data_IF_781647293988
#
_entry.id   IF_781647293988
#
_cell.length_a   1.000
_cell.length_b   1.000
_cell.length_c   1.000
_cell.angle_alpha   90.00
_cell.angle_beta   90.00
_cell.angle_gamma   90.00
#
_symmetry.space_group_name_H-M   'P 1'
#
loop_
_entity.id
_entity.type
_entity.pdbx_description
1 polymer ?
#
# COMPACT_ATOMS: atom_id res chain seq x y z
N UNK A 1 4.17 -6.47 -36.04
CA UNK A 1 3.91 -6.42 -34.28
C UNK A 1 3.19 -7.26 -34.14
N UNK A 2 3.11 -8.22 -33.00
CA UNK A 2 2.59 -9.40 -32.35
C UNK A 2 1.86 -8.55 -31.39
N UNK A 3 0.36 -9.61 -30.75
CA UNK A 3 -0.06 -9.06 -29.38
C UNK A 3 -0.61 -10.63 -28.90
N UNK A 4 -0.55 -10.60 -27.37
CA UNK A 4 -1.56 -12.30 -27.09
C UNK A 4 -2.71 -10.75 -26.17
N UNK A 5 -3.99 -11.37 -26.32
CA UNK A 5 -4.55 -11.07 -25.63
C UNK A 5 -5.26 -12.00 -24.40
N UNK A 6 -5.32 -11.72 -23.17
CA UNK A 6 -5.71 -12.45 -22.02
C UNK A 6 -6.39 -11.79 -21.17
N UNK A 7 -8.13 -12.09 -21.84
CA UNK A 7 -9.33 -11.26 -21.33
C UNK A 7 -9.35 -11.29 -19.38
N UNK A 8 -8.63 -12.26 -18.67
CA UNK A 8 -8.56 -12.51 -17.61
C UNK A 8 -7.66 -11.59 -16.71
N UNK A 9 -7.01 -9.96 -17.77
CA UNK A 9 -6.32 -9.65 -17.17
C UNK A 9 -6.94 -8.67 -16.36
N UNK A 10 -6.53 -8.20 -15.02
CA UNK A 10 -6.91 -7.20 -14.28
C UNK A 10 -5.66 -6.12 -14.14
N UNK A 11 -6.49 -4.91 -14.24
CA UNK A 11 -5.12 -3.71 -13.12
C UNK A 11 -5.92 -3.48 -12.56
N UNK A 12 -5.32 -3.12 -11.09
CA UNK A 12 -5.87 -2.65 -10.06
C UNK A 12 -4.90 -1.78 -9.14
N UNK A 13 -5.23 -0.43 -8.23
CA UNK A 13 -4.28 -0.02 -7.37
C UNK A 13 -3.67 -0.64 -6.18
N UNK A 14 -2.78 -0.90 -6.24
CA UNK A 14 -2.23 -2.11 -4.59
C UNK A 14 -2.72 -1.38 -3.07
N UNK A 15 -2.22 0.10 -3.37
CA UNK A 15 -2.61 0.60 -2.10
C UNK A 15 -4.11 1.09 -1.74
N UNK A 16 -4.94 0.75 -3.09
CA UNK A 16 -6.96 0.69 -2.93
C UNK A 16 -6.82 -0.81 -2.19
N UNK A 17 -6.30 -1.80 -2.87
CA UNK A 17 -6.74 -3.01 -2.68
C UNK A 17 -6.40 -3.41 -1.14
N UNK A 18 -5.11 -3.06 -0.75
CA UNK A 18 -4.59 -3.07 0.60
C UNK A 18 -5.99 -2.56 1.56
N UNK A 19 -5.69 -0.86 1.42
CA UNK A 19 -6.99 -0.68 2.48
C UNK A 19 -8.30 -1.31 2.40
N UNK A 20 -9.06 -1.49 0.92
CA UNK A 20 -10.45 -2.19 0.86
C UNK A 20 -10.05 -3.68 2.29
N UNK A 21 -9.27 -4.12 2.21
CA UNK A 21 -9.34 -5.40 3.01
C UNK A 21 -8.87 -4.89 4.34
N UNK A 22 -8.25 -3.98 4.94
CA UNK A 22 -8.22 -3.32 6.21
C UNK A 22 -9.68 -3.06 6.57
N UNK A 23 -10.10 -2.41 5.72
CA UNK A 23 -11.50 -1.72 6.15
C UNK A 23 -12.56 -2.65 6.25
N UNK A 24 -12.40 -3.49 5.46
CA UNK A 24 -13.75 -4.47 5.26
C UNK A 24 -13.44 -5.69 6.80
N UNK A 25 -12.25 -5.78 7.08
CA UNK A 25 -11.79 -6.43 8.31
C UNK A 25 -12.21 -5.68 9.46
N UNK A 26 -11.97 -4.44 9.72
CA UNK A 26 -12.96 -3.75 10.91
C UNK A 26 -13.85 -3.53 10.51
N UNK A 27 -15.13 -3.15 9.56
CA UNK A 27 -16.12 -3.25 9.78
C UNK A 27 -16.62 -4.89 9.95
N UNK A 28 -15.66 -5.78 9.52
CA UNK A 28 -16.19 -7.08 10.30
C UNK A 28 -15.38 -7.21 11.81
N UNK A 29 -15.13 -6.23 12.49
CA UNK A 29 -14.93 -6.14 14.16
C UNK A 29 -13.17 -6.52 14.45
N UNK A 30 -12.70 -6.28 13.27
CA UNK A 30 -10.89 -6.67 13.62
C UNK A 30 -10.66 -5.21 13.83
N UNK A 31 -9.59 -5.38 14.56
CA UNK A 31 -8.71 -4.14 15.04
C UNK A 31 -7.61 -4.18 14.24
N UNK A 32 -7.24 -3.26 14.02
CA UNK A 32 -5.98 -2.58 13.17
C UNK A 32 -5.03 -1.65 13.72
N UNK A 33 -3.78 -1.81 14.56
CA UNK A 33 -3.21 -1.03 15.03
C UNK A 33 -2.16 -1.09 14.01
N UNK A 34 -2.05 0.74 13.63
CA UNK A 34 -0.62 1.17 12.94
C UNK A 34 0.22 2.25 13.88
N UNK A 35 1.53 1.68 13.07
CA UNK A 35 2.71 2.47 14.46
C UNK A 35 2.81 1.22 15.63
N UNK A 36 1.89 0.50 15.48
CA UNK A 36 2.50 -0.96 16.42
C UNK A 36 3.71 -2.01 16.37
N UNK A 37 4.51 -1.82 16.43
CA UNK A 37 5.95 -2.69 15.73
C UNK A 37 5.61 -4.20 16.47
N UNK A 38 6.07 -5.09 15.93
CA UNK A 38 6.23 -6.30 16.95
C UNK A 38 7.33 -6.48 17.13
N UNK A 39 8.37 -7.14 18.64
CA UNK A 39 9.64 -6.80 18.87
C UNK A 39 9.82 -7.95 19.73
N UNK A 40 8.88 -8.91 19.71
CA UNK A 40 9.02 -10.41 20.18
C UNK A 40 7.92 -10.96 20.34
N UNK A 41 8.14 -12.41 20.65
CA UNK A 41 7.17 -13.11 20.96
C UNK A 41 7.31 -13.66 23.11
N UNK A 42 5.82 -13.20 23.46
CA UNK A 42 6.37 -14.19 24.42
C UNK A 42 5.91 -15.71 24.58
N UNK A 43 6.52 -16.21 24.67
CA UNK A 43 6.13 -17.59 24.85
C UNK A 43 6.04 -18.78 26.13
N UNK A 44 5.15 -19.77 26.08
CA UNK A 44 4.87 -20.77 27.72
C UNK A 44 4.38 -21.90 26.72
N UNK A 45 5.73 -22.96 27.22
CA UNK A 45 5.99 -24.53 26.79
C UNK A 45 6.05 -24.45 25.08
N UNK A 46 6.60 -23.46 24.13
CA UNK A 46 7.06 -23.43 22.95
C UNK A 46 5.90 -22.76 22.23
N UNK A 47 4.67 -22.10 22.71
CA UNK A 47 3.82 -22.02 22.24
C UNK A 47 3.56 -20.49 22.26
N UNK A 48 3.32 -19.33 21.78
CA UNK A 48 3.50 -18.12 21.75
C UNK A 48 2.02 -17.78 22.24
N UNK A 49 2.11 -16.82 23.45
CA UNK A 49 1.25 -16.15 24.39
C UNK A 49 0.79 -15.03 23.96
N UNK A 50 1.82 -14.22 23.30
CA UNK A 50 1.23 -12.95 22.81
C UNK A 50 2.46 -12.51 21.97
N UNK A 51 2.05 -11.31 21.29
CA UNK A 51 3.22 -10.20 20.54
C UNK A 51 3.42 -9.64 21.51
N UNK A 52 4.86 -9.09 21.84
CA UNK A 52 5.74 -7.65 22.40
C UNK A 52 5.70 -6.74 21.57
N UNK A 53 5.05 -5.61 21.77
CA UNK A 53 4.85 -4.44 20.62
C UNK A 53 5.66 -3.34 21.50
N UNK A 54 6.03 -2.36 20.71
CA UNK A 54 6.26 -0.95 21.26
C UNK A 54 5.12 -0.15 22.18
N UNK A 55 4.05 -0.88 22.11
CA UNK A 55 2.76 -0.42 22.72
C UNK A 55 1.67 -1.16 23.67
N UNK A 56 2.90 -2.29 24.11
CA UNK A 56 2.32 -3.33 25.14
C UNK A 56 2.31 -4.39 24.55
N UNK A 57 1.55 -5.53 25.34
CA UNK A 57 1.73 -6.78 25.10
C UNK A 57 0.31 -7.24 24.70
N UNK A 58 0.12 -8.16 22.76
CA UNK A 58 -0.82 -8.40 22.60
C UNK A 58 -1.10 -9.67 22.80
N UNK A 59 -2.01 -10.29 23.07
CA UNK A 59 -2.03 -11.77 23.48
C UNK A 59 -2.56 -12.18 22.41
N UNK A 60 -2.66 -13.70 21.54
CA UNK A 60 -3.08 -13.99 20.77
C UNK A 60 -2.64 -15.27 20.53
N UNK A 61 -4.14 -16.04 20.37
CA UNK A 61 -4.47 -17.77 20.32
C UNK A 61 -3.15 -18.48 18.71
N UNK A 62 -3.58 -17.62 18.08
CA UNK A 62 -2.52 -17.80 16.45
C UNK A 62 -1.92 -16.54 16.45
N UNK A 63 -0.96 -16.45 15.47
CA UNK A 63 0.26 -15.80 15.24
C UNK A 63 0.64 -15.79 13.78
N UNK A 64 -0.09 -15.11 12.45
CA UNK A 64 0.21 -14.89 11.01
C UNK A 64 1.49 -14.44 11.10
N UNK A 65 2.78 -14.23 10.10
CA UNK A 65 3.61 -13.71 10.16
C UNK A 65 3.63 -13.82 8.41
N UNK A 66 3.18 -12.20 8.72
CA UNK A 66 3.12 -11.55 6.88
C UNK A 66 3.80 -10.35 6.99
N UNK A 67 4.85 -10.67 7.25
CA UNK A 67 5.85 -9.08 7.26
C UNK A 67 6.49 -9.21 6.56
N UNK A 68 6.32 -9.37 5.45
CA UNK A 68 6.94 -9.07 4.17
C UNK A 68 8.63 -9.45 3.87
N UNK A 69 9.07 -7.89 3.97
CA UNK A 69 10.84 -7.94 3.88
C UNK A 69 11.51 -8.68 5.43
N UNK A 70 10.47 -8.30 6.80
CA UNK A 70 10.83 -8.75 7.99
C UNK A 70 10.55 -9.73 8.34
N UNK A 71 10.19 -10.85 7.46
CA UNK A 71 9.46 -12.26 7.38
C UNK A 71 10.21 -12.90 8.44
N UNK A 72 11.59 -13.04 7.96
CA UNK A 72 12.20 -13.78 8.89
C UNK A 72 12.97 -13.52 10.19
N UNK A 73 12.91 -12.35 10.07
CA UNK A 73 12.72 -11.58 11.70
C UNK A 73 12.00 -11.41 12.36
N UNK A 74 10.83 -12.19 12.14
CA UNK A 74 9.62 -12.26 13.00
C UNK A 74 9.57 -13.34 13.43
N UNK A 75 9.92 -14.79 12.15
CA UNK A 75 10.20 -15.77 12.81
C UNK A 75 11.02 -15.87 13.71
N UNK A 76 12.28 -15.72 13.60
CA UNK A 76 13.34 -15.60 14.69
C UNK A 76 12.74 -15.14 16.08
N UNK A 77 12.09 -14.30 16.47
CA UNK A 77 11.42 -14.09 17.54
C UNK A 77 11.20 -15.42 18.24
N UNK A 78 10.55 -16.16 17.37
CA UNK A 78 10.09 -18.22 18.20
C UNK A 78 11.58 -18.74 17.84
N UNK A 79 12.50 -18.77 17.45
CA UNK A 79 14.08 -19.51 17.06
C UNK A 79 13.57 -20.00 15.80
N UNK A 80 12.27 -20.07 14.93
CA UNK A 80 12.11 -20.44 13.75
C UNK A 80 13.16 -19.85 12.67
N UNK A 81 13.61 -20.58 12.18
CA UNK A 81 14.81 -20.63 11.22
C UNK A 81 15.43 -21.12 9.90
N UNK A 82 14.23 -21.53 9.27
CA UNK A 82 13.90 -22.57 8.22
C UNK A 82 13.97 -21.85 7.18
N UNK A 83 13.97 -20.31 7.30
CA UNK A 83 14.09 -19.69 5.84
C UNK A 83 14.53 -18.26 6.45
N UNK A 84 15.39 -17.36 5.50
CA UNK A 84 15.51 -16.25 5.35
C UNK A 84 15.28 -15.29 3.78
N UNK A 85 15.30 -14.12 4.13
CA UNK A 85 14.27 -13.17 3.25
C UNK A 85 16.10 -12.15 2.42
N UNK A 86 16.03 -11.97 1.32
CA UNK A 86 17.05 -11.28 0.66
C UNK A 86 15.89 -9.77 -0.26
N UNK A 87 16.44 -8.82 0.14
CA UNK A 87 16.06 -7.55 -0.50
C UNK A 87 16.09 -8.12 -2.10
N UNK A 88 15.01 -7.84 -2.93
CA UNK A 88 15.35 -7.43 -4.36
C UNK A 88 14.40 -5.99 -4.59
N UNK A 89 15.20 -5.08 -4.66
CA UNK A 89 14.78 -3.73 -5.33
C UNK A 89 14.17 -3.63 -6.19
N UNK A 90 13.34 -2.95 -6.72
CA UNK A 90 12.52 -2.18 -7.65
C UNK A 90 12.12 -0.89 -8.00
N UNK A 91 12.77 -0.30 -8.96
CA UNK A 91 12.52 1.19 -9.15
C UNK A 91 11.47 1.25 -10.43
N UNK A 92 10.43 2.35 -9.62
CA UNK A 92 9.62 2.78 -11.14
C UNK A 92 9.62 3.60 -11.19
N UNK A 93 9.05 4.48 -12.46
CA UNK A 93 8.72 5.80 -13.22
C UNK A 93 7.47 5.58 -13.33
N UNK A 94 6.24 6.64 -12.56
CA UNK A 94 5.16 7.06 -13.27
C UNK A 94 5.26 8.37 -14.64
N UNK A 95 4.27 8.18 -15.14
CA UNK A 95 4.44 8.86 -16.52
C UNK A 95 2.70 9.71 -16.05
N UNK A 96 2.66 11.03 -16.59
CA UNK A 96 1.96 12.06 -16.61
C UNK A 96 0.58 11.52 -17.38
N UNK A 97 -0.42 11.62 -16.49
CA UNK A 97 -2.03 11.05 -17.33
C UNK A 97 -2.35 11.48 -18.05
N UNK A 98 -1.67 12.79 -18.97
CA UNK A 98 -2.11 13.22 -20.09
C UNK A 98 -1.72 12.70 -21.32
N UNK A 99 -0.70 11.63 -21.22
CA UNK A 99 -0.21 10.86 -22.19
C UNK A 99 -0.86 9.62 -21.47
N UNK A 100 -2.06 8.96 -20.92
CA UNK A 100 -2.69 8.21 -20.54
C UNK A 100 -3.19 7.54 -21.80
N UNK A 101 -3.67 8.09 -22.59
CA UNK A 101 -4.21 8.15 -23.77
C UNK A 101 -3.71 7.47 -24.90
N UNK A 102 -2.27 7.46 -24.92
CA UNK A 102 -1.40 6.61 -26.09
C UNK A 102 -1.06 5.75 -25.43
N UNK A 103 -1.48 4.52 -24.46
CA UNK A 103 -1.58 3.32 -24.61
C UNK A 103 -2.54 2.97 -23.44
N UNK A 104 -3.26 1.79 -24.17
CA UNK A 104 -4.46 0.96 -23.17
C UNK A 104 -3.77 -0.70 -22.89
N UNK A 105 -2.83 -0.88 -23.28
CA UNK A 105 -2.56 -2.13 -23.02
C UNK A 105 -1.34 -2.46 -22.64
N UNK A 106 -0.74 -3.44 -21.72
CA UNK A 106 0.66 -3.58 -21.38
C UNK A 106 1.10 -4.05 -22.43
N UNK A 107 2.47 -3.64 -21.96
CA UNK A 107 3.69 -3.32 -23.58
C UNK A 107 4.95 -3.74 -22.68
N UNK A 108 5.40 -5.53 -22.64
CA UNK A 108 6.70 -5.66 -22.03
C UNK A 108 7.49 -6.08 -23.00
N UNK A 109 8.54 -6.50 -23.03
CA UNK A 109 10.03 -7.26 -23.77
C UNK A 109 10.30 -8.27 -23.18
N UNK A 110 9.31 -9.32 -23.37
CA UNK A 110 9.57 -10.87 -22.57
C UNK A 110 10.76 -11.45 -23.53
N UNK A 111 11.72 -11.84 -22.67
CA UNK A 111 12.51 -12.63 -22.80
C UNK A 111 12.54 -14.09 -23.13
N UNK A 112 11.71 -14.37 -24.41
CA UNK A 112 11.31 -15.75 -24.40
C UNK A 112 12.70 -16.66 -24.47
N UNK A 113 12.36 -18.00 -24.02
CA UNK A 113 13.95 -19.26 -23.80
C UNK A 113 14.99 -18.79 -22.83
N UNK A 114 14.67 -17.70 -22.27
CA UNK A 114 15.72 -17.90 -20.83
C UNK A 114 15.32 -17.71 -19.54
N UNK A 115 15.79 -18.20 -19.21
CA UNK A 115 15.70 -18.54 -17.37
C UNK A 115 15.85 -17.06 -16.96
N UNK A 116 14.64 -16.68 -16.09
CA UNK A 116 15.39 -15.12 -15.59
C UNK A 116 14.43 -15.09 -14.63
N UNK A 117 14.42 -14.58 -13.11
CA UNK A 117 13.65 -14.59 -12.44
C UNK A 117 13.20 -12.99 -12.36
N UNK A 118 13.26 -12.59 -13.34
CA UNK A 118 12.66 -10.85 -13.52
C UNK A 118 11.47 -11.52 -15.09
N UNK A 119 10.57 -10.99 -15.12
CA UNK A 119 9.70 -10.64 -16.43
C UNK A 119 10.55 -9.34 -17.27
N UNK A 120 11.30 -8.76 -16.84
CA UNK A 120 12.11 -7.57 -17.39
C UNK A 120 11.27 -6.41 -17.78
N UNK A 121 9.95 -5.96 -16.42
CA UNK A 121 9.70 -4.97 -16.52
C UNK A 121 8.67 -4.78 -18.36
N UNK A 122 8.13 -3.40 -18.15
CA UNK A 122 7.40 -2.83 -19.57
C UNK A 122 6.43 -1.27 -18.70
N UNK A 123 5.72 -1.06 -19.89
CA UNK A 123 4.82 0.02 -19.19
C UNK A 123 3.54 -0.47 -19.08
N UNK A 124 3.09 -0.16 -18.04
CA UNK A 124 1.45 -0.57 -18.45
C UNK A 124 0.76 0.53 -17.13
N UNK A 125 -0.59 0.75 -18.29
CA UNK A 125 -1.29 1.85 -17.95
C UNK A 125 -1.75 1.45 -16.00
N UNK A 126 -2.39 2.48 -15.77
CA UNK A 126 -2.95 2.01 -14.81
C UNK A 126 -4.46 2.63 -14.32
N UNK A 127 -4.80 2.28 -13.07
CA UNK A 127 -6.50 2.28 -13.07
C UNK A 127 -6.72 3.69 -12.85
N UNK A 128 -5.47 4.68 -12.73
CA UNK A 128 -6.03 6.07 -12.78
C UNK A 128 -5.70 7.35 -13.73
N UNK A 129 -4.89 6.49 -15.02
CA UNK A 129 -4.61 7.00 -16.44
C UNK A 129 -2.89 7.06 -16.37
N UNK A 130 -2.61 7.18 -15.41
CA UNK A 130 -1.28 7.28 -15.65
C UNK A 130 -0.86 6.14 -16.63
N UNK A 131 0.56 6.04 -17.02
CA UNK A 131 1.20 4.90 -17.47
C UNK A 131 2.18 4.49 -16.44
N UNK A 132 3.02 3.78 -15.97
CA UNK A 132 4.05 2.51 -15.03
C UNK A 132 5.19 2.43 -16.03
N UNK A 133 6.18 2.88 -15.58
CA UNK A 133 7.64 2.19 -16.30
C UNK A 133 8.75 1.73 -15.51
N UNK A 134 8.60 0.12 -15.63
CA UNK A 134 9.46 -1.18 -14.83
C UNK A 134 9.28 -1.99 -14.56
N UNK A 135 9.37 -2.42 -13.74
CA UNK A 135 10.78 -2.13 -12.43
C UNK A 135 11.65 -2.28 -12.93
N UNK A 136 12.70 -1.84 -12.17
CA UNK A 136 14.24 -2.63 -12.42
C UNK A 136 13.99 -3.94 -11.59
N UNK A 137 15.43 -4.24 -11.04
CA UNK A 137 15.44 -5.84 -10.11
C UNK A 137 17.17 -5.75 -10.24
N UNK A 138 17.07 -5.78 -8.81
CA UNK A 138 18.72 -5.18 -8.41
C UNK A 138 18.46 -5.88 -6.41
N UNK A 139 19.59 -6.84 -6.74
CA UNK A 139 19.71 -7.34 -5.29
C UNK A 139 20.10 -6.21 -4.37
N UNK A 140 19.83 -6.01 -2.99
CA UNK A 140 20.12 -5.53 -1.80
C UNK A 140 20.32 -6.02 -0.71
N UNK A 141 21.11 -5.65 0.33
CA UNK A 141 21.26 -6.34 1.45
C UNK A 141 20.00 -5.78 2.58
N UNK A 142 19.67 -4.28 2.17
CA UNK A 142 18.81 -3.64 3.23
C UNK A 142 17.21 -3.85 2.74
N UNK A 143 16.71 -4.37 3.90
CA UNK A 143 15.55 -4.54 3.72
C UNK A 143 14.45 -3.33 3.25
N UNK A 144 15.00 -2.20 3.60
CA UNK A 144 14.52 -1.10 3.53
C UNK A 144 15.39 0.15 2.47
N UNK A 145 16.10 -0.45 1.34
CA UNK A 145 16.26 0.91 0.67
C UNK A 145 15.33 1.17 -0.72
N UNK A 146 14.97 2.52 -0.38
CA UNK A 146 13.61 2.81 -1.15
C UNK A 146 15.14 4.18 -2.03
N UNK A 147 15.97 3.99 -2.40
CA UNK A 147 16.66 4.98 -2.81
C UNK A 147 16.90 4.45 -4.17
N UNK A 148 16.87 5.80 -4.91
CA UNK A 148 16.64 5.57 -6.77
C UNK A 148 17.67 6.02 -6.90
N UNK A 149 18.48 5.96 -8.10
CA UNK A 149 19.57 6.36 -8.54
C UNK A 149 19.36 6.74 -10.11
N UNK A 150 20.22 7.75 -10.62
CA UNK A 150 20.35 8.22 -12.15
C UNK A 150 20.60 7.02 -12.71
N UNK A 151 21.27 5.93 -12.34
CA UNK A 151 21.78 4.60 -13.41
C UNK A 151 20.48 3.89 -13.27
N UNK A 152 19.53 4.00 -12.37
CA UNK A 152 18.62 2.99 -12.51
C UNK A 152 17.21 3.61 -13.51
N UNK A 153 17.22 4.95 -13.16
CA UNK A 153 16.19 5.69 -14.43
C UNK A 153 16.51 5.77 -15.96
N UNK A 154 18.09 5.91 -16.08
CA UNK A 154 18.37 5.32 -17.75
C UNK A 154 18.36 4.23 -18.13
N UNK A 155 18.46 3.03 -17.45
CA UNK A 155 17.99 1.68 -17.61
C UNK A 155 16.37 1.57 -17.56
N UNK A 156 15.57 2.19 -16.95
CA UNK A 156 14.17 2.24 -17.43
C UNK A 156 13.86 3.45 -18.70
N UNK A 157 14.34 4.13 -18.55
CA UNK A 157 14.24 4.63 -20.06
C UNK A 157 14.72 4.18 -21.73
N UNK A 158 16.30 3.77 -21.09
CA UNK A 158 16.72 3.09 -22.51
C UNK A 158 15.69 1.61 -22.76
N UNK A 159 15.82 0.88 -21.61
CA UNK A 159 14.78 -0.27 -21.70
C UNK A 159 13.16 -0.01 -22.34
N UNK A 160 12.90 0.95 -21.62
CA UNK A 160 11.21 1.05 -21.62
C UNK A 160 10.67 1.60 -22.83
N UNK A 161 11.29 3.14 -22.72
CA UNK A 161 10.80 4.04 -23.73
C UNK A 161 10.86 3.89 -25.31
N UNK A 162 11.58 2.85 -26.01
CA UNK A 162 10.70 2.37 -27.21
C UNK A 162 9.78 1.87 -27.55
N UNK A 163 9.07 1.07 -26.39
CA UNK A 163 7.76 0.94 -26.57
C UNK A 163 6.52 2.02 -26.93
N UNK A 164 7.01 2.46 -26.65
CA UNK A 164 5.81 4.18 -26.80
C UNK A 164 6.66 5.03 -27.16
N UNK A 165 6.87 5.53 -28.90
CA UNK A 165 7.76 6.45 -29.35
C UNK A 165 6.88 7.97 -29.35
N UNK A 166 5.53 7.69 -28.36
CA UNK A 166 5.48 9.20 -28.35
C UNK A 166 5.94 9.63 -26.55
N UNK A 167 6.42 9.18 -25.69
CA UNK A 167 6.61 9.16 -24.36
C UNK A 167 8.36 9.74 -24.43
N UNK A 168 8.54 10.57 -23.70
CA UNK A 168 9.97 10.99 -22.98
C UNK A 168 10.36 11.02 -21.67
N UNK A 169 11.96 11.16 -21.63
CA UNK A 169 11.98 11.24 -20.18
C UNK A 169 11.38 12.48 -19.45
N UNK A 170 11.36 13.30 -19.98
CA UNK A 170 10.58 14.65 -19.24
C UNK A 170 9.64 14.71 -18.93
N UNK A 171 8.20 13.44 -19.00
CA UNK A 171 7.18 13.32 -18.70
C UNK A 171 6.98 12.08 -17.59
N UNK A 172 7.86 11.71 -16.91
CA UNK A 172 8.12 11.72 -15.71
C UNK A 172 7.53 12.59 -14.23
N UNK A 173 6.28 12.02 -13.80
CA UNK A 173 6.41 12.79 -12.60
C UNK A 173 6.50 12.60 -11.30
N UNK A 174 6.83 11.03 -11.17
CA UNK A 174 7.02 10.85 -9.78
C UNK A 174 7.91 9.24 -10.44
N UNK A 175 9.47 8.96 -9.55
CA UNK A 175 9.47 8.03 -9.65
C UNK A 175 9.70 7.24 -7.49
N UNK A 176 9.78 6.24 -7.32
CA UNK A 176 10.25 5.54 -6.59
C UNK A 176 10.32 4.13 -6.39
N UNK A 177 11.31 3.49 -5.67
CA UNK A 177 11.68 2.26 -5.55
C UNK A 177 10.84 1.27 -3.98
N UNK A 178 10.97 0.10 -4.15
CA UNK A 178 9.58 -0.72 -3.38
C UNK A 178 11.02 -2.00 -3.00
N UNK A 179 11.27 -2.85 -2.52
CA UNK A 179 12.08 -4.14 -1.96
C UNK A 179 10.73 -5.18 -1.76
N UNK A 180 11.41 -6.21 -2.66
CA UNK A 180 10.68 -7.91 -3.04
C UNK A 180 11.35 -8.74 -1.75
N UNK A 181 10.46 -9.05 -0.74
CA UNK A 181 10.68 -10.28 0.07
C UNK A 181 11.28 -11.36 -0.64
N UNK A 182 12.44 -12.00 -0.64
CA UNK A 182 12.84 -12.92 -1.78
C UNK A 182 13.03 -14.18 -0.72
N UNK A 183 12.72 -15.25 -0.44
CA UNK A 183 13.93 -16.15 -0.16
C UNK A 183 14.50 -16.98 -1.16
N UNK A 184 15.74 -17.84 -0.83
CA UNK A 184 16.37 -18.57 -1.65
C UNK A 184 16.36 -19.19 -2.64
N UNK A 185 15.10 -19.88 -2.06
CA UNK A 185 14.44 -20.64 -3.18
C UNK A 185 14.01 -19.76 -3.79
N UNK A 186 13.60 -18.90 -4.04
CA UNK A 186 12.49 -18.37 -4.67
C UNK A 186 11.13 -18.24 -5.08
N UNK A 187 10.98 -18.89 -3.88
CA UNK A 187 9.19 -19.62 -3.59
C UNK A 187 8.63 -18.80 -2.59
N UNK A 188 7.18 -18.88 -2.51
CA UNK A 188 6.79 -18.06 -1.24
C UNK A 188 6.61 -19.30 -0.40
N UNK A 189 6.01 -18.97 1.00
CA UNK A 189 5.78 -20.51 2.01
C UNK A 189 4.65 -20.02 2.61
N UNK A 190 3.68 -20.67 2.68
CA UNK A 190 2.47 -20.52 3.34
C UNK A 190 1.98 -21.60 3.48
N UNK A 191 2.59 -21.86 5.00
CA UNK A 191 1.80 -23.34 5.99
C UNK A 191 2.67 -22.96 7.46
N UNK A 192 2.19 -24.16 8.29
CA UNK A 192 2.33 -23.54 9.81
C UNK A 192 3.37 -23.60 10.35
N UNK A 193 4.28 -23.42 11.37
CA UNK A 193 5.57 -23.75 11.70
C UNK A 193 5.29 -25.50 12.21
N UNK A 194 6.59 -26.16 11.68
CA UNK A 194 6.86 -27.03 12.34
C UNK A 194 7.29 -27.20 13.81
N UNK A 195 7.89 -25.93 14.23
CA UNK A 195 8.26 -25.99 15.54
C UNK A 195 7.38 -25.42 16.29
N UNK A 196 6.52 -24.06 15.98
CA UNK A 196 5.72 -23.50 17.17
C UNK A 196 4.35 -23.48 16.89
N UNK A 197 3.50 -24.37 17.66
CA UNK A 197 2.57 -25.08 17.53
C UNK A 197 1.30 -23.92 17.23
N UNK A 198 1.41 -22.38 17.21
CA UNK A 198 0.21 -21.57 16.78
C UNK A 198 0.86 -20.65 15.72
N UNK A 199 1.84 -20.96 15.45
CA UNK A 199 2.79 -19.95 14.11
C UNK A 199 2.41 -20.19 12.77
N UNK A 200 2.09 -19.48 11.72
CA UNK A 200 1.60 -19.48 10.67
C UNK A 200 2.37 -18.45 9.65
N UNK A 201 3.08 -19.09 8.48
CA UNK A 201 4.06 -18.35 7.41
C UNK A 201 2.66 -17.87 6.18
N UNK A 202 3.04 -16.67 5.82
CA UNK A 202 2.53 -16.53 4.50
C UNK A 202 3.93 -15.07 4.03
N UNK A 203 4.97 -16.13 3.68
CA UNK A 203 6.23 -14.75 3.54
C UNK A 203 6.99 -15.70 2.13
N UNK A 204 7.60 -14.53 1.89
CA UNK A 204 9.01 -14.91 0.59
C UNK A 204 7.74 -14.47 -0.91
N UNK A 205 6.89 -14.19 -0.95
CA UNK A 205 6.05 -13.91 -1.81
C UNK A 205 6.33 -12.08 -2.62
N UNK A 206 6.37 -12.55 -3.72
CA UNK A 206 7.46 -11.10 -4.60
C UNK A 206 6.04 -10.99 -5.31
N UNK A 207 6.43 -10.55 -6.95
CA UNK A 207 5.38 -10.23 -7.53
C UNK A 207 4.10 -10.90 -7.40
N UNK A 208 3.57 -12.33 -7.42
CA UNK A 208 2.32 -12.98 -7.39
C UNK A 208 1.65 -11.92 -6.51
N UNK A 209 1.91 -11.52 -5.29
CA UNK A 209 1.21 -11.68 -4.02
C UNK A 209 0.05 -10.60 -3.62
N UNK A 210 0.18 -9.57 -5.11
CA UNK A 210 -0.84 -8.86 -4.90
C UNK A 210 -2.35 -9.61 -5.47
N UNK A 211 -1.78 -10.33 -6.84
CA UNK A 211 -2.99 -11.32 -7.13
C UNK A 211 -3.30 -12.21 -6.54
N UNK A 212 -2.55 -13.13 -5.99
CA UNK A 212 -3.00 -14.77 -4.88
C UNK A 212 -3.19 -14.00 -3.91
N UNK A 213 -3.44 -12.47 -3.19
CA UNK A 213 -3.52 -12.58 -1.90
C UNK A 213 -4.92 -13.06 -1.65
N UNK A 214 -6.06 -12.60 -2.43
CA UNK A 214 -7.32 -13.69 -1.71
C UNK A 214 -7.17 -15.07 -1.66
N UNK A 215 -6.53 -15.80 -2.51
CA UNK A 215 -6.13 -17.45 -2.32
C UNK A 215 -5.19 -17.72 -1.08
N UNK A 216 -4.32 -16.84 -0.76
CA UNK A 216 -3.49 -16.88 0.40
C UNK A 216 -3.86 -16.76 1.66
N UNK A 217 -5.04 -15.50 1.29
CA UNK A 217 -5.86 -15.99 2.58
C UNK A 217 -7.15 -16.69 3.09
N UNK A 218 -7.36 -17.54 2.13
CA UNK A 218 -7.81 -18.60 2.71
C UNK A 218 -7.81 -19.65 3.12
N UNK A 219 -6.20 -20.30 2.47
CA UNK A 219 -5.40 -20.83 3.35
C UNK A 219 -4.99 -20.75 4.41
N UNK A 220 -4.41 -19.56 4.72
CA UNK A 220 -4.42 -19.34 5.86
C UNK A 220 -5.23 -18.87 6.90
N UNK A 221 -6.37 -18.51 7.11
CA UNK A 221 -7.60 -18.84 7.42
C UNK A 221 -7.70 -19.62 7.66
N UNK A 222 -7.92 -20.82 6.94
CA UNK A 222 -8.14 -22.44 7.21
C UNK A 222 -7.38 -22.82 7.98
N UNK A 223 -5.77 -22.05 8.25
CA UNK A 223 -4.81 -23.03 9.07
C UNK A 223 -4.84 -21.99 10.55
N UNK A 224 -5.17 -21.17 10.38
CA UNK A 224 -5.64 -20.39 11.92
C UNK A 224 -6.78 -21.05 12.77
N UNK A 225 -7.74 -21.38 12.08
CA UNK A 225 -9.05 -21.80 12.38
C UNK A 225 -8.60 -23.56 13.02
N UNK A 226 -7.91 -24.21 12.86
CA UNK A 226 -7.39 -25.43 12.95
C UNK A 226 -6.71 -25.29 14.15
N UNK A 227 -5.91 -24.43 13.85
CA UNK A 227 -4.79 -24.01 15.58
C UNK A 227 -5.60 -23.69 16.11
N UNK A 228 -6.53 -22.84 16.42
CA UNK A 228 -7.57 -21.91 17.25
C UNK A 228 -8.33 -23.09 17.61
N UNK A 229 -8.82 -23.86 17.12
CA UNK A 229 -9.87 -25.44 17.35
C UNK A 229 -9.31 -25.98 18.73
N UNK A 230 -7.97 -26.28 18.65
CA UNK A 230 -7.40 -26.94 19.73
C UNK A 230 -7.50 -26.30 20.93
N UNK A 231 -7.87 -25.23 21.03
CA UNK A 231 -7.91 -24.57 22.52
C UNK A 231 -9.02 -23.78 22.71
N UNK A 232 -10.25 -23.53 22.14
CA UNK A 232 -11.61 -23.03 21.43
C UNK A 232 -12.05 -23.16 20.52
N UNK A 233 -13.66 -23.31 21.44
CA UNK A 233 -14.32 -23.17 19.97
C UNK A 233 -14.42 -22.33 18.78
N UNK A 234 -14.41 -22.60 17.02
CA UNK A 234 -14.20 -21.79 16.52
C UNK A 234 -15.93 -21.81 15.37
N UNK A 235 -16.60 -20.85 15.52
CA UNK A 235 -17.66 -20.69 14.41
C UNK A 235 -17.59 -19.57 13.51
N UNK A 236 -18.37 -19.94 12.31
CA UNK A 236 -18.89 -18.75 11.40
C UNK A 236 -19.04 -17.52 12.04
N UNK A 237 -19.25 -16.27 11.53
CA UNK A 237 -19.58 -15.05 11.77
C UNK A 237 -21.29 -14.80 11.32
N UNK A 238 -22.22 -15.19 12.07
CA UNK A 238 -23.30 -15.08 10.97
C UNK A 238 -23.57 -13.70 10.39
N UNK A 239 -22.88 -12.42 10.91
CA UNK A 239 -23.33 -10.90 10.54
C UNK A 239 -21.87 -10.86 9.55
N UNK A 240 -21.09 -11.81 8.92
CA UNK A 240 -20.45 -11.22 8.34
C UNK A 240 -20.29 -10.56 7.11
N UNK A 241 -19.96 -9.54 6.94
CA UNK A 241 -20.25 -8.34 5.45
C UNK A 241 -19.06 -8.31 4.61
N UNK A 242 -19.18 -9.20 3.71
CA UNK A 242 -18.40 -9.24 2.26
C UNK A 242 -17.88 -7.75 1.55
N UNK A 243 -18.98 -7.06 1.78
CA UNK A 243 -19.25 -6.07 0.80
C UNK A 243 -18.83 -4.52 1.58
N UNK A 244 -17.33 -4.43 1.34
CA UNK A 244 -17.12 -2.93 1.86
C UNK A 244 -18.01 -1.66 1.40
N UNK A 245 -18.01 -0.45 2.25
CA UNK A 245 -18.41 0.61 1.93
C UNK A 245 -17.75 1.35 1.16
N UNK A 246 -17.91 2.01 0.18
CA UNK A 246 -17.54 2.99 -0.97
C UNK A 246 -17.89 4.69 -0.82
N UNK A 247 -17.26 5.03 -0.41
CA UNK A 247 -17.20 6.78 -1.04
C UNK A 247 -17.54 7.01 -2.63
N UNK A 248 -18.06 8.20 -2.18
CA UNK A 248 -17.99 8.62 -3.70
C UNK A 248 -16.93 9.36 -4.19
N UNK A 249 -16.91 9.30 -5.57
CA UNK A 249 -15.34 9.00 -6.50
C UNK A 249 -15.37 10.57 -7.46
N UNK A 250 -15.67 11.46 -7.10
CA UNK A 250 -16.36 12.60 -8.06
C UNK A 250 -16.10 12.56 -9.08
N UNK A 251 -14.50 12.10 -9.62
CA UNK A 251 -13.67 12.08 -11.05
C UNK A 251 -14.62 11.53 -11.99
N UNK A 252 -15.65 10.56 -11.18
CA UNK A 252 -16.17 9.08 -11.79
C UNK A 252 -17.78 9.38 -12.07
N UNK A 253 -18.22 10.35 -11.34
CA UNK A 253 -19.77 10.88 -11.00
C UNK A 253 -20.18 11.87 -12.49
N UNK A 254 -21.39 11.53 -12.87
CA UNK A 254 -21.66 12.62 -13.76
C UNK A 254 -22.27 14.04 -13.31
N UNK A 255 -22.35 15.24 -13.81
CA UNK A 255 -22.60 16.30 -13.70
C UNK A 255 -23.96 16.47 -12.36
N UNK A 256 -25.12 15.30 -12.78
CA UNK A 256 -25.74 15.73 -11.59
C UNK A 256 -25.66 15.09 -10.40
N UNK A 257 -25.37 13.72 -10.83
CA UNK A 257 -24.96 12.98 -9.05
C UNK A 257 -23.60 13.64 -8.20
N UNK A 258 -22.87 14.42 -9.38
CA UNK A 258 -22.11 15.16 -8.47
C UNK A 258 -22.46 16.29 -7.46
N UNK A 259 -23.90 17.01 -8.62
CA UNK A 259 -24.66 17.94 -7.61
C UNK A 259 -25.20 17.49 -6.45
N UNK A 260 -26.27 16.73 -6.55
CA UNK A 260 -26.61 15.50 -5.31
C UNK A 260 -25.59 15.37 -4.13
N UNK A 261 -24.31 15.01 -4.93
CA UNK A 261 -23.34 15.05 -3.63
C UNK A 261 -23.35 15.85 -2.90
N UNK A 262 -22.70 16.99 -3.77
CA UNK A 262 -22.30 18.33 -3.07
C UNK A 262 -23.71 18.53 -2.30
N UNK A 263 -24.85 18.79 -2.32
CA UNK A 263 -25.79 18.72 -1.81
C UNK A 263 -25.97 18.67 -0.34
N UNK A 264 -25.86 17.14 -0.26
CA UNK A 264 -25.76 16.52 0.50
C UNK A 264 -24.85 16.59 1.69
N UNK A 265 -23.51 16.78 0.85
CA UNK A 265 -22.43 17.30 2.03
C UNK A 265 -21.25 18.46 0.82
N UNK A 266 -21.97 20.08 1.26
CA UNK A 266 -21.06 21.32 0.55
C UNK A 266 -19.29 20.92 0.04
N UNK A 267 -18.79 20.11 1.22
CA UNK A 267 -17.51 19.88 1.31
C UNK A 267 -17.11 19.02 -0.25
N UNK A 268 -17.84 17.95 -0.67
CA UNK A 268 -17.83 17.96 -2.24
C UNK A 268 -17.41 18.93 -3.53
N UNK A 269 -18.07 20.16 -2.90
CA UNK A 269 -17.50 21.15 -3.87
C UNK A 269 -16.61 21.84 -3.75
N UNK A 270 -15.63 21.80 -2.99
CA UNK A 270 -14.49 22.32 -2.64
C UNK A 270 -13.39 21.27 -3.49
N UNK A 271 -13.16 22.00 -4.72
CA UNK A 271 -11.89 21.33 -5.27
C UNK A 271 -10.09 21.51 -4.21
N UNK A 272 -10.02 20.74 -4.07
CA UNK A 272 -8.51 20.54 -2.93
C UNK A 272 -7.44 20.18 -3.89
N UNK A 273 -7.27 19.30 -4.96
CA UNK A 273 -6.09 19.11 -5.48
C UNK A 273 -6.59 18.96 -7.34
N UNK A 274 -6.44 20.04 -7.40
CA UNK A 274 -6.96 20.56 -8.97
C UNK A 274 -6.09 19.76 -10.20
N UNK A 275 -5.55 19.13 -9.80
CA UNK A 275 -4.22 17.78 -10.84
C UNK A 275 -4.70 16.66 -10.43
N UNK A 276 -6.03 16.26 -9.64
CA UNK A 276 -6.63 14.68 -9.78
C UNK A 276 -8.02 15.05 -9.34
N UNK A 277 -8.51 16.27 -9.21
CA UNK A 277 -9.81 16.49 -9.03
C UNK A 277 -10.73 16.11 -8.18
N UNK A 278 -9.98 16.28 -6.87
CA UNK A 278 -10.06 15.95 -5.59
C UNK A 278 -10.67 16.84 -4.81
N UNK A 279 -11.97 16.59 -4.02
CA UNK A 279 -12.56 17.69 -3.02
C UNK A 279 -11.89 17.40 -2.14
N UNK A 280 -12.46 18.08 -0.61
CA UNK A 280 -12.16 18.34 0.56
C UNK A 280 -13.44 17.12 1.00
N UNK A 281 -14.37 16.90 0.44
CA UNK A 281 -15.34 16.25 1.06
C UNK A 281 -14.56 14.54 1.05
N UNK A 282 -13.94 13.78 -0.16
CA UNK A 282 -12.73 13.26 -0.28
C UNK A 282 -12.05 12.96 0.60
N UNK A 283 -11.47 13.87 0.73
CA UNK A 283 -10.28 13.72 1.88
C UNK A 283 -10.96 13.57 3.20
N UNK A 284 -11.87 14.18 3.79
CA UNK A 284 -13.02 14.13 4.73
C UNK A 284 -12.66 12.57 5.25
N UNK A 285 -13.62 12.07 3.94
CA UNK A 285 -14.26 10.66 3.91
C UNK A 285 -12.80 9.81 3.95
N UNK A 286 -11.76 9.80 3.69
CA UNK A 286 -10.83 9.20 3.73
C UNK A 286 -10.26 9.23 5.09
N UNK A 287 -9.97 10.52 5.95
CA UNK A 287 -10.02 10.61 6.96
C UNK A 287 -10.48 9.58 8.10
N UNK A 288 -11.85 9.97 8.02
CA UNK A 288 -13.00 9.13 8.88
C UNK A 288 -13.28 7.78 8.44
N UNK A 289 -12.43 7.29 7.75
CA UNK A 289 -12.60 5.44 6.87
C UNK A 289 -12.76 4.85 7.88
N UNK A 290 -12.81 3.52 8.28
CA UNK A 290 -12.65 2.37 8.96
C UNK A 290 -11.49 2.46 9.52
N UNK A 291 -10.73 2.40 8.80
CA UNK A 291 -9.27 2.54 9.03
C UNK A 291 -8.43 4.56 8.52
N UNK A 292 -8.22 5.04 9.66
CA UNK A 292 -8.45 6.48 9.74
C UNK A 292 -7.09 7.21 8.72
N UNK A 293 -7.22 7.69 7.95
CA UNK A 293 -5.96 8.53 6.83
C UNK A 293 -5.82 9.84 7.54
N UNK A 294 -4.36 9.50 8.62
CA UNK A 294 -4.15 10.67 9.55
C UNK A 294 -2.48 10.79 9.46
N UNK A 295 -1.92 11.09 8.12
CA UNK A 295 -1.09 11.36 7.09
C UNK A 295 -1.10 11.52 6.17
N UNK A 296 -0.40 12.93 5.26
CA UNK A 296 -0.47 13.28 4.17
C UNK A 296 -0.18 12.34 3.24
N UNK A 297 0.68 11.11 3.70
CA UNK A 297 0.85 10.00 2.54
C UNK A 297 -0.93 8.99 2.56
N UNK A 298 -1.16 8.95 4.08
CA UNK A 298 -2.45 8.31 4.06
C UNK A 298 -3.54 9.11 3.16
N UNK A 299 -3.69 10.00 3.18
CA UNK A 299 -4.83 10.96 2.28
C UNK A 299 -4.16 10.59 0.53
N UNK A 300 -2.77 10.48 0.28
CA UNK A 300 -2.35 10.65 -0.75
C UNK A 300 -2.63 8.81 -1.35
N UNK A 301 -2.60 8.43 -0.41
CA UNK A 301 -2.92 6.41 -0.89
C UNK A 301 -4.56 6.31 -1.08
N UNK A 302 -4.95 6.93 -0.16
CA UNK A 302 -6.71 6.38 -0.27
C UNK A 302 -7.46 7.38 -1.23
N UNK A 303 -7.35 8.79 -1.22
CA UNK A 303 -7.93 10.00 -2.24
C UNK A 303 -7.20 10.14 -3.11
N UNK A 304 -5.88 10.26 -3.55
CA UNK A 304 -4.96 10.48 -4.72
C UNK A 304 -4.45 11.98 -4.77
N UNK A 305 -5.10 13.12 -3.36
CA UNK A 305 -4.55 14.32 -3.54
C UNK A 305 -3.22 14.20 -3.30
N UNK A 306 -2.66 14.93 -4.16
CA UNK A 306 -1.20 14.70 -4.63
C UNK A 306 0.05 14.00 -5.13
N UNK A 307 -1.12 13.44 -5.54
CA UNK A 307 -0.22 12.44 -6.91
C UNK A 307 -0.24 12.68 -8.31
N UNK A 308 -0.95 13.62 -7.98
CA UNK A 308 -0.65 14.60 -10.15
C UNK A 308 0.02 15.16 -10.54
N UNK A 309 0.56 15.51 -11.51
CA UNK A 309 1.64 16.50 -11.91
C UNK A 309 2.43 16.52 -10.91
N UNK A 310 1.99 17.86 -9.95
CA UNK A 310 2.44 18.81 -9.06
C UNK A 310 3.11 18.13 -8.08
N UNK A 311 2.61 16.56 -7.65
CA UNK A 311 3.17 15.88 -6.57
C UNK A 311 3.05 16.37 -5.27
N UNK A 312 1.70 17.31 -4.73
CA UNK A 312 1.17 18.26 -3.83
C UNK A 312 2.08 19.41 -3.87
N UNK A 313 2.78 19.54 -4.81
CA UNK A 313 3.36 21.33 -4.57
C UNK A 313 2.11 22.56 -4.02
N UNK A 314 0.99 21.71 -4.80
CA UNK A 314 -0.28 23.19 -4.56
C UNK A 314 -1.28 22.87 -3.09
N UNK A 315 -1.29 21.21 -3.64
CA UNK A 315 -3.07 20.89 -2.50
C UNK A 315 -2.22 20.73 -0.88
N UNK A 316 -1.01 20.22 -0.75
CA UNK A 316 -0.38 19.90 1.17
C UNK A 316 -1.09 20.60 1.59
N UNK A 317 -0.82 22.42 1.39
CA UNK A 317 -1.37 23.26 2.74
C UNK A 317 -2.32 22.79 3.17
N UNK A 318 -3.74 23.02 1.97
CA UNK A 318 -4.82 23.04 2.09
C UNK A 318 -5.22 21.12 2.79
N UNK A 319 -4.72 20.36 2.41
CA UNK A 319 -4.71 18.62 3.36
C UNK A 319 -4.18 19.02 4.67
N UNK A 320 -3.25 19.70 4.99
CA UNK A 320 -2.98 19.79 6.50
C UNK A 320 -3.67 20.47 7.14
N UNK A 321 -4.20 21.61 6.86
CA UNK A 321 -5.08 22.22 7.50
C UNK A 321 -6.51 21.75 7.64
N UNK A 322 -7.22 20.31 6.57
CA UNK A 322 -8.09 19.91 6.36
C UNK A 322 -7.51 18.41 7.72
N UNK A 323 -6.58 18.05 7.48
CA UNK A 323 -6.04 16.92 8.28
C UNK A 323 -5.75 17.18 9.70
N UNK A 324 -5.53 18.77 10.22
CA UNK A 324 -5.44 19.67 11.49
C UNK A 324 -6.60 19.09 11.77
N UNK A 325 -7.96 19.94 11.51
CA UNK A 325 -9.02 20.28 11.81
C UNK A 325 -9.40 19.08 12.17
N UNK A 326 -9.62 17.88 11.28
CA UNK A 326 -10.29 16.56 11.48
C UNK A 326 -9.92 16.03 12.56
N UNK A 327 -8.47 15.59 12.64
CA UNK A 327 -7.95 14.93 13.75
C UNK A 327 -7.86 15.69 15.17
N UNK A 328 -7.79 17.05 15.17
CA UNK A 328 -8.15 18.23 16.32
C UNK A 328 -6.31 17.86 16.90
N UNK A 329 -5.40 17.75 15.12
CA UNK A 329 -3.79 18.27 16.15
C UNK A 329 -3.75 19.62 15.47
N UNK A 330 -2.63 19.72 16.16
CA UNK A 330 -1.90 20.88 15.01
C UNK A 330 -1.20 20.61 13.97
N UNK A 331 -1.38 21.69 13.42
CA UNK A 331 -0.51 21.26 11.72
C UNK A 331 0.64 20.73 11.65
N UNK A 332 1.68 21.08 12.89
CA UNK A 332 2.79 21.20 12.97
C UNK A 332 3.54 19.83 13.43
N UNK A 333 2.25 18.90 14.11
CA UNK A 333 2.10 17.34 14.44
C UNK A 333 1.50 16.54 13.44
N UNK A 334 1.06 16.84 12.03
CA UNK A 334 0.91 16.11 11.06
C UNK A 334 2.03 15.43 10.33
N UNK A 335 2.35 14.15 10.29
CA UNK A 335 3.31 13.37 9.77
C UNK A 335 3.20 13.56 8.19
N UNK A 336 4.08 13.48 7.37
CA UNK A 336 3.97 13.11 5.94
C UNK A 336 3.40 11.66 5.98
N UNK A 337 4.17 10.61 6.46
CA UNK A 337 3.88 9.59 6.38
C UNK A 337 4.50 8.68 7.49
N UNK A 338 5.47 8.84 8.08
CA UNK A 338 6.13 8.10 9.21
C UNK A 338 6.03 8.61 11.10
N UNK A 339 6.00 8.50 11.82
CA UNK A 339 6.51 9.10 12.87
C UNK A 339 7.89 10.24 12.58
N UNK A 340 7.67 10.92 12.84
CA UNK A 340 8.87 12.04 12.81
C UNK A 340 9.21 12.66 11.63
N UNK A 341 8.19 12.79 11.03
CA UNK A 341 8.16 13.21 9.43
C UNK A 341 7.26 14.62 9.27
N UNK A 342 6.87 15.20 10.33
CA UNK A 342 6.20 16.06 10.28
C UNK A 342 6.89 17.75 9.40
N UNK A 343 6.09 18.10 8.42
CA UNK A 343 6.37 19.36 7.47
C UNK A 343 6.42 20.54 7.92
N UNK A 344 5.96 21.02 8.89
CA UNK A 344 6.05 22.30 9.61
C UNK A 344 6.58 22.06 11.16
N UNK A 345 7.69 23.18 11.31
CA UNK A 345 8.33 23.36 12.35
C UNK A 345 7.83 24.01 13.87
N UNK A 346 6.44 24.85 13.38
CA UNK A 346 5.55 25.55 14.48
C UNK A 346 4.96 26.83 13.69
N UNK A 347 4.39 27.59 14.79
CA UNK A 347 3.89 29.21 14.39
C UNK A 347 5.19 29.81 14.39
N UNK A 348 4.98 30.73 13.09
CA UNK A 348 5.89 31.66 13.29
C UNK A 348 5.27 32.86 13.76
N UNK A 349 4.30 33.31 14.02
CA UNK A 349 3.09 34.18 14.82
C UNK A 349 2.23 33.78 15.86
N UNK A 350 3.45 33.30 17.19
CA UNK A 350 2.51 33.65 18.23
C UNK A 350 1.78 34.71 18.82
N UNK A 351 0.47 34.59 19.40
CA UNK A 351 0.01 35.59 19.54
C UNK A 351 -0.25 37.33 18.63
N UNK A 352 -1.25 37.99 17.42
CA UNK A 352 -1.08 38.53 17.14
C UNK A 352 -2.08 39.35 18.26
N UNK A 353 -1.22 40.52 19.03
CA UNK A 353 -2.14 41.03 19.75
C UNK A 353 -3.44 41.68 19.53
N UNK A 354 -4.15 42.04 20.53
CA UNK A 354 -5.69 42.28 20.60
C UNK A 354 -5.42 43.58 19.79
N UNK A 355 -5.92 43.29 18.44
CA UNK A 355 -6.75 44.67 17.62
C UNK A 355 -7.12 45.52 18.59
N UNK A 356 -7.07 46.55 19.61
CA UNK A 356 -8.14 47.46 20.34
C UNK A 356 -8.41 48.14 19.12
#
# INVERSE_FOLDING_TARGET
RGGIFLPSTGVVAPYKVTVAYAENAVENGAAVHLNTAALGFAMEQGRIIGVRTNQGLIRAGAVVNAAGVWADKIAAYADDHFFTIHGRKGTIAIIDKALGATQKSVLALPRLGVKSYTKGGGLNPTVEGNLLMGPTAIEVSQREDWSTTPEEMEFLFSRHLSLNRQLRPRDTITYFAGVRACTFEEDFIIEPSEHVPNLIHAVGIQSPGLASAPAIAQDVAAMAVEILKTTREVKPNPTFNPERRLTPQLAKLSLEERGEAIKKNPAYGQIVCRCEAISAGEIIDAIHSPVPATSLDAVKRRARAGMGRCQGGFCTPAILEILARETGKAASEINKGRPGSQLLAGETKTGGGTRT
#
